data_IF_709502562199
#
_entry.id   IF_709502562199
#
_cell.length_a   1.000
_cell.length_b   1.000
_cell.length_c   1.000
_cell.angle_alpha   90.00
_cell.angle_beta   90.00
_cell.angle_gamma   90.00
#
_symmetry.space_group_name_H-M   'P 1'
#
loop_
_entity.id
_entity.type
_entity.pdbx_description
1 polymer ?
#
# COMPACT_ATOMS: atom_id res chain seq x y z
N UNK A 1 -7.72 19.21 -0.25
CA UNK A 1 -8.47 18.58 -0.41
C UNK A 1 -9.32 17.06 0.84
N UNK A 2 -10.66 17.61 0.73
CA UNK A 2 -10.59 16.36 1.90
C UNK A 2 -10.58 15.08 1.06
N UNK A 3 -9.53 14.11 1.93
CA UNK A 3 -9.77 11.84 1.25
C UNK A 3 -10.84 11.93 2.16
N UNK A 4 -11.93 11.48 1.75
CA UNK A 4 -12.82 10.07 2.27
C UNK A 4 -12.53 8.62 2.76
N UNK A 5 -12.18 8.24 3.65
CA UNK A 5 -12.18 6.28 3.60
C UNK A 5 -13.36 6.21 3.72
N UNK A 6 -12.81 5.23 2.55
CA UNK A 6 -13.78 4.09 2.20
C UNK A 6 -13.26 2.88 2.05
N UNK A 7 -14.41 1.94 1.84
CA UNK A 7 -14.24 0.54 1.92
C UNK A 7 -14.70 -0.18 0.59
N UNK A 8 -13.77 -1.05 0.22
CA UNK A 8 -14.05 -1.77 -1.12
C UNK A 8 -15.20 -2.83 -0.76
N UNK A 9 -16.44 -2.05 -1.55
CA UNK A 9 -17.46 -2.94 -1.70
C UNK A 9 -17.84 -4.18 -2.76
N UNK A 10 -18.77 -4.88 -2.38
CA UNK A 10 -19.28 -5.75 -3.78
C UNK A 10 -19.15 -4.90 -4.86
N UNK A 11 -19.81 -4.09 -5.15
CA UNK A 11 -19.61 -3.48 -6.33
C UNK A 11 -18.14 -3.49 -6.88
N UNK A 12 -17.06 -2.70 -6.53
CA UNK A 12 -15.71 -2.78 -6.65
C UNK A 12 -14.94 -3.84 -6.91
N UNK A 13 -15.26 -4.70 -6.07
CA UNK A 13 -14.56 -6.00 -5.48
C UNK A 13 -13.75 -6.91 -6.79
N UNK A 14 -15.35 -6.76 -8.02
CA UNK A 14 -14.38 -7.66 -8.99
C UNK A 14 -13.00 -7.04 -9.79
N UNK A 15 -12.74 -6.12 -9.12
CA UNK A 15 -11.33 -5.04 -9.85
C UNK A 15 -10.04 -5.41 -9.26
N UNK A 16 -10.43 -6.26 -8.22
CA UNK A 16 -9.30 -6.67 -7.01
C UNK A 16 -9.74 -8.49 -6.84
N UNK A 17 -9.87 -8.69 -7.95
CA UNK A 17 -10.11 -10.37 -7.69
C UNK A 17 -9.48 -11.66 -6.81
N UNK A 18 -8.66 -10.87 -6.21
CA UNK A 18 -8.18 -12.07 -5.00
C UNK A 18 -8.33 -11.68 -3.57
N UNK A 19 -9.01 -10.50 -3.64
CA UNK A 19 -10.15 -10.13 -2.38
C UNK A 19 -11.30 -11.49 -1.98
N UNK A 20 -12.04 -11.37 -1.12
CA UNK A 20 -13.31 -12.32 -0.52
C UNK A 20 -13.84 -11.31 0.34
N UNK A 21 -15.04 -11.44 0.19
CA UNK A 21 -15.95 -10.86 0.98
C UNK A 21 -15.98 -10.06 2.41
N UNK A 22 -15.30 -11.19 3.07
CA UNK A 22 -14.67 -11.03 4.25
C UNK A 22 -13.55 -9.91 4.73
N UNK A 23 -12.78 -9.85 3.59
CA UNK A 23 -11.44 -8.58 3.63
C UNK A 23 -12.20 -7.45 3.66
N UNK A 24 -11.80 -7.19 4.46
CA UNK A 24 -11.93 -5.45 4.95
C UNK A 24 -11.03 -4.77 4.40
N UNK A 25 -11.31 -3.88 3.41
CA UNK A 25 -9.88 -2.95 2.63
C UNK A 25 -10.57 -1.79 2.22
N UNK A 26 -9.51 -0.30 3.04
CA UNK A 26 -9.95 0.81 3.29
C UNK A 26 -8.80 1.50 2.40
N UNK A 27 -9.47 2.49 1.69
CA UNK A 27 -8.84 3.27 0.23
C UNK A 27 -9.00 4.72 0.52
N UNK A 28 -8.40 5.68 0.43
CA UNK A 28 -8.38 7.79 0.69
C UNK A 28 -9.13 7.50 -1.17
N UNK A 29 -8.70 7.61 -2.25
CA UNK A 29 -9.30 7.83 -3.19
C UNK A 29 -9.01 6.74 -4.56
N UNK A 30 -8.48 7.61 -6.06
CA UNK A 30 -8.83 6.32 -6.98
C UNK A 30 -8.04 6.70 -7.50
N UNK A 31 -6.91 6.01 -7.91
CA UNK A 31 -5.93 5.54 -9.29
C UNK A 31 -6.36 4.74 -10.72
N UNK A 32 -6.50 5.98 -11.47
CA UNK A 32 -6.71 6.14 -12.68
C UNK A 32 -5.47 5.17 -13.46
N UNK A 33 -6.03 3.45 -14.01
CA UNK A 33 -4.46 2.92 -14.98
C UNK A 33 -5.07 3.35 -16.39
N UNK A 34 -3.26 3.78 -16.69
CA UNK A 34 -3.01 4.09 -17.97
C UNK A 34 -3.37 5.91 -18.34
N UNK A 35 -3.50 6.41 -16.84
CA UNK A 35 -4.20 7.45 -16.81
C UNK A 35 -3.30 8.53 -17.10
N UNK A 36 -1.62 8.59 -17.08
CA UNK A 36 -0.96 9.62 -16.13
C UNK A 36 -0.61 10.07 -15.59
N UNK A 37 0.26 10.77 -15.22
CA UNK A 37 0.35 11.63 -13.90
C UNK A 37 -0.36 12.70 -14.01
N UNK A 38 -1.15 13.45 -14.39
CA UNK A 38 -1.45 14.26 -14.69
C UNK A 38 -3.40 14.18 -14.98
N UNK A 39 -3.61 12.78 -15.01
CA UNK A 39 -5.10 12.63 -14.79
C UNK A 39 -5.88 13.15 -13.58
N UNK A 40 -5.62 12.96 -12.90
CA UNK A 40 -6.17 13.45 -11.08
C UNK A 40 -4.97 13.90 -10.32
N UNK A 41 -5.22 14.63 -9.04
CA UNK A 41 -4.29 14.87 -8.22
C UNK A 41 -4.22 12.98 -7.22
N UNK A 42 -4.86 12.31 -7.30
CA UNK A 42 -4.49 10.93 -6.61
C UNK A 42 -3.41 10.31 -8.14
N UNK A 43 -3.92 10.30 -9.58
CA UNK A 43 -2.87 10.15 -9.75
C UNK A 43 -1.22 10.63 -9.67
N UNK A 44 -1.17 11.79 -10.15
CA UNK A 44 -0.15 13.00 -9.54
C UNK A 44 0.87 12.43 -8.27
N UNK A 45 0.25 12.34 -7.30
CA UNK A 45 0.32 12.10 -6.02
C UNK A 45 1.07 10.95 -5.68
N UNK A 46 0.31 9.67 -6.22
CA UNK A 46 0.56 8.06 -6.35
C UNK A 46 2.26 7.90 -7.11
N UNK A 47 1.90 9.23 -8.35
CA UNK A 47 3.44 8.94 -9.88
C UNK A 47 4.66 9.59 -8.67
N UNK A 48 4.25 10.52 -8.26
CA UNK A 48 5.88 11.46 -7.53
C UNK A 48 5.76 10.21 -6.16
N UNK A 49 4.93 9.96 -5.24
CA UNK A 49 5.68 8.39 -4.76
C UNK A 49 6.21 7.75 -4.90
N UNK A 50 6.34 7.25 -6.22
CA UNK A 50 6.52 6.37 -6.92
C UNK A 50 8.39 6.62 -7.85
N UNK A 51 8.23 7.50 -7.57
CA UNK A 51 9.64 8.01 -8.22
C UNK A 51 10.73 7.07 -7.77
N UNK A 52 11.32 6.19 -7.88
CA UNK A 52 12.53 5.51 -8.05
C UNK A 52 13.69 6.28 -7.19
N UNK A 53 14.53 4.76 -6.42
CA UNK A 53 15.36 5.91 -5.14
C UNK A 53 16.51 6.45 -6.40
N UNK A 54 16.88 5.62 -7.21
CA UNK A 54 17.69 6.27 -8.71
C UNK A 54 17.78 7.60 -9.07
N UNK A 55 16.81 8.13 -8.57
CA UNK A 55 16.07 9.58 -8.97
C UNK A 55 16.68 10.39 -7.76
N UNK A 56 17.47 10.01 -6.10
CA UNK A 56 17.71 10.65 -5.50
C UNK A 56 18.42 11.96 -5.70
N UNK A 57 19.26 11.84 -6.45
CA UNK A 57 19.98 12.82 -6.46
C UNK A 57 19.73 13.77 -7.78
N UNK A 58 18.38 13.85 -8.61
CA UNK A 58 17.80 14.83 -9.09
C UNK A 58 17.02 15.43 -8.31
N UNK A 59 16.56 16.95 -9.32
CA UNK A 59 15.80 17.71 -8.86
C UNK A 59 14.49 17.35 -8.48
N UNK A 60 13.89 16.29 -9.39
CA UNK A 60 12.56 15.97 -9.46
C UNK A 60 12.49 15.19 -8.07
N UNK A 61 13.34 14.55 -7.35
CA UNK A 61 12.84 13.65 -6.23
C UNK A 61 12.23 14.86 -5.35
N UNK A 62 12.70 15.72 -4.89
CA UNK A 62 11.73 16.46 -3.90
C UNK A 62 10.34 16.18 -4.12
N UNK A 63 9.95 15.87 -5.33
CA UNK A 63 8.28 15.55 -5.28
C UNK A 63 7.71 14.62 -4.68
N UNK A 64 8.80 13.48 -4.40
CA UNK A 64 8.24 11.95 -4.11
C UNK A 64 8.52 12.62 -2.46
N UNK A 65 9.28 13.42 -1.90
CA UNK A 65 9.10 13.87 -0.57
C UNK A 65 8.27 14.23 -0.04
N UNK A 66 7.63 15.65 -0.83
CA UNK A 66 6.63 16.13 -0.74
C UNK A 66 5.16 15.36 -0.58
N UNK A 67 5.28 13.93 -1.31
CA UNK A 67 4.22 13.18 -1.40
C UNK A 67 4.30 11.85 -0.40
N UNK A 68 5.38 12.24 0.12
CA UNK A 68 5.36 11.19 1.68
C UNK A 68 4.84 12.24 2.70
N UNK A 69 5.13 13.60 2.67
CA UNK A 69 4.42 14.30 3.81
C UNK A 69 3.12 14.32 3.51
N UNK A 70 2.58 14.34 2.37
CA UNK A 70 1.33 15.08 2.04
C UNK A 70 0.34 13.31 2.27
N UNK A 71 0.73 12.04 2.19
CA UNK A 71 0.19 11.36 2.89
C UNK A 71 0.10 10.79 4.10
N UNK A 72 1.25 11.26 4.61
CA UNK A 72 1.49 11.20 6.43
C UNK A 72 0.34 11.91 6.78
N UNK A 73 0.10 13.26 6.09
CA UNK A 73 -0.82 14.38 6.90
C UNK A 73 -2.33 13.23 6.58
N UNK A 74 -2.41 12.70 5.36
CA UNK A 74 -3.76 12.40 4.79
C UNK A 74 -4.19 10.92 5.92
N UNK A 75 -3.24 10.38 6.26
CA UNK A 75 -3.10 8.87 7.18
C UNK A 75 -3.67 9.70 8.36
N UNK A 76 -3.30 10.62 8.94
CA UNK A 76 -3.15 11.48 10.47
C UNK A 76 -4.77 11.78 10.35
N UNK A 77 -5.48 12.19 9.57
CA UNK A 77 -6.66 12.87 9.09
C UNK A 77 -8.07 12.07 8.98
N UNK A 78 -7.55 10.77 8.13
CA UNK A 78 -8.45 9.77 7.77
C UNK A 78 -8.73 8.51 8.52
N UNK A 79 -8.21 8.57 9.96
CA UNK A 79 -8.49 7.50 10.92
C UNK A 79 -7.60 7.56 12.21
N UNK A 80 -8.42 7.13 13.16
CA UNK A 80 -8.05 7.02 14.41
C UNK A 80 -6.49 6.25 14.57
N UNK A 81 -5.18 6.93 14.40
CA UNK A 81 -3.98 6.12 14.62
C UNK A 81 -3.63 5.71 15.71
N UNK A 82 -4.21 6.27 16.45
CA UNK A 82 -3.42 5.37 18.44
C UNK A 82 -4.36 4.11 18.19
N UNK A 83 -5.83 3.92 17.96
CA UNK A 83 -6.76 2.65 17.73
C UNK A 83 -6.75 1.44 17.13
N UNK A 84 -5.11 1.27 16.35
CA UNK A 84 -4.53 0.42 14.91
C UNK A 84 -3.24 0.21 15.15
N UNK A 85 -2.69 -0.94 14.19
CA UNK A 85 -1.07 -0.81 14.56
C UNK A 85 -1.25 -1.11 12.48
N UNK A 86 -0.07 -0.21 12.25
CA UNK A 86 0.43 -0.83 10.55
C UNK A 86 1.25 -1.37 10.48
N UNK A 87 1.16 -2.18 9.55
CA UNK A 87 2.44 -2.61 8.82
C UNK A 87 2.24 -2.37 7.46
N UNK A 88 3.52 -1.80 6.84
CA UNK A 88 3.76 -1.37 5.42
C UNK A 88 3.82 -2.86 4.80
N UNK A 89 3.51 -2.71 3.69
CA UNK A 89 4.32 -4.20 2.59
C UNK A 89 5.59 -3.59 2.26
N UNK A 90 6.35 -4.85 2.47
CA UNK A 90 7.58 -4.33 1.61
C UNK A 90 7.72 -4.13 0.27
N UNK A 91 9.16 -3.71 -0.42
CA UNK A 91 9.11 -3.20 -1.61
C UNK A 91 9.73 -4.29 -2.16
N UNK A 92 10.02 -4.82 -3.52
CA UNK A 92 10.47 -5.93 -3.99
C UNK A 92 12.08 -6.10 -3.80
N UNK A 93 12.61 -4.86 -3.67
CA UNK A 93 13.71 -5.24 -3.24
C UNK A 93 14.13 -5.45 -1.75
N UNK A 94 15.52 -6.43 -1.90
CA UNK A 94 15.66 -6.99 -0.02
C UNK A 94 16.44 -5.61 0.61
N UNK A 95 16.56 -5.49 1.67
CA UNK A 95 16.93 -4.34 2.70
C UNK A 95 18.37 -3.70 2.14
N UNK A 96 19.31 -4.43 1.71
CA UNK A 96 20.58 -4.49 1.70
C UNK A 96 20.68 -4.53 0.08
N UNK A 97 19.34 -4.12 -0.85
CA UNK A 97 19.84 -3.29 -1.84
C UNK A 97 19.71 -2.06 -2.24
N UNK A 98 20.68 -1.30 -3.31
CA UNK A 98 21.00 -0.16 -3.36
C UNK A 98 19.69 0.51 -3.42
N UNK A 99 19.11 -0.34 -4.68
CA UNK A 99 17.53 0.50 -5.00
C UNK A 99 16.25 0.01 -3.98
N UNK A 100 16.41 -0.20 -2.51
CA UNK A 100 15.34 -0.26 -1.48
C UNK A 100 14.71 0.91 -1.44
N UNK A 101 13.79 0.66 -1.02
CA UNK A 101 12.50 1.63 -1.57
C UNK A 101 11.81 1.75 -0.18
N UNK A 102 12.03 2.55 0.84
CA UNK A 102 11.50 2.85 2.29
C UNK A 102 10.50 3.43 2.32
N UNK A 103 9.43 4.03 1.21
CA UNK A 103 8.65 5.07 1.37
C UNK A 103 7.30 5.12 2.16
N UNK A 104 6.83 3.54 2.26
CA UNK A 104 5.79 3.41 3.53
C UNK A 104 6.67 3.23 4.87
N UNK A 105 7.35 3.01 5.13
CA UNK A 105 7.98 2.84 6.57
C UNK A 105 8.21 4.62 6.74
N UNK A 106 8.90 5.47 5.96
CA UNK A 106 8.89 6.80 5.79
C UNK A 106 7.47 7.95 6.19
N UNK A 107 6.51 7.06 5.26
CA UNK A 107 5.37 8.24 5.35
C UNK A 107 4.78 7.50 6.82
N UNK A 108 4.90 6.08 7.52
CA UNK A 108 4.45 5.74 8.84
C UNK A 108 5.28 6.66 10.10
N UNK A 109 6.46 6.82 10.12
CA UNK A 109 8.11 7.48 10.66
C UNK A 109 7.26 9.08 10.86
N UNK A 110 6.67 9.69 9.77
CA UNK A 110 5.77 10.91 9.34
C UNK A 110 4.05 10.58 10.28
N UNK A 111 4.18 9.92 10.41
CA UNK A 111 2.82 10.15 10.85
C UNK A 111 3.02 9.61 12.58
N UNK A 112 3.74 8.72 12.88
CA UNK A 112 4.47 8.88 14.30
C UNK A 112 5.13 9.84 14.97
N UNK A 113 5.78 10.71 13.87
CA UNK A 113 6.24 12.02 14.12
C UNK A 113 5.02 12.96 14.77
N UNK A 114 4.48 13.18 13.91
CA UNK A 114 2.80 13.97 14.44
C UNK A 114 2.15 13.62 15.22
N UNK A 115 1.54 12.15 15.39
CA UNK A 115 1.42 11.76 16.50
C UNK A 115 1.78 10.32 16.68
N UNK A 116 2.43 10.71 18.17
CA UNK A 116 2.74 9.42 18.95
C UNK A 116 1.87 8.38 19.41
N UNK A 117 0.60 8.64 19.59
CA UNK A 117 -0.06 7.21 19.64
C UNK A 117 -0.55 6.43 18.62
N UNK A 118 0.01 6.79 17.07
CA UNK A 118 0.19 6.11 15.85
C UNK A 118 1.19 4.76 16.70
N UNK A 119 0.92 3.36 16.15
CA UNK A 119 1.77 2.41 16.63
C UNK A 119 1.90 1.33 15.21
N UNK A 120 3.43 1.32 14.31
CA UNK A 120 3.50 1.10 13.10
C UNK A 120 4.88 0.04 13.44
N UNK A 121 4.95 -0.97 12.47
CA UNK A 121 6.42 -2.02 12.79
C UNK A 121 6.53 -2.95 11.22
N UNK A 122 7.62 -2.79 11.01
CA UNK A 122 8.23 -3.28 10.30
C UNK A 122 8.51 -4.59 9.84
N UNK A 123 7.92 -5.41 10.09
CA UNK A 123 8.21 -7.18 10.85
C UNK A 123 7.61 -7.68 9.68
N UNK A 124 7.48 -7.56 8.57
CA UNK A 124 7.79 -8.08 7.02
C UNK A 124 8.51 -7.72 6.22
N UNK A 125 9.70 -8.20 5.93
CA UNK A 125 10.43 -7.85 4.97
C UNK A 125 10.81 -8.60 3.42
N UNK A 126 11.28 -8.40 2.48
CA UNK A 126 11.67 -9.34 1.67
C UNK A 126 12.65 -9.71 1.19
N UNK A 127 12.95 -11.53 1.20
CA UNK A 127 14.11 -12.04 1.49
C UNK A 127 15.32 -11.90 0.08
N UNK A 128 14.39 -11.83 -0.77
CA UNK A 128 15.41 -11.69 -2.29
C UNK A 128 14.90 -10.51 -2.66
N UNK A 129 15.51 -9.90 -3.73
CA UNK A 129 15.23 -8.74 -4.34
C UNK A 129 14.60 -9.57 -5.96
N UNK A 130 13.53 -8.77 -5.84
CA UNK A 130 12.87 -8.71 -7.42
C UNK A 130 12.88 -8.11 -7.99
N UNK A 131 13.01 -7.85 -9.56
CA UNK A 131 12.25 -7.12 -10.74
C UNK A 131 10.72 -6.87 -10.52
N UNK A 132 10.69 -5.61 -10.63
CA UNK A 132 9.62 -4.92 -10.67
C UNK A 132 8.54 -5.96 -11.81
N UNK A 133 7.70 -6.12 -10.90
CA UNK A 133 6.76 -7.02 -12.17
C UNK A 133 5.92 -6.54 -13.26
N UNK A 134 6.65 -4.66 -13.51
CA UNK A 134 6.40 -4.58 -14.53
C UNK A 134 6.77 -5.03 -16.09
N UNK A 135 7.55 -6.07 -16.29
CA UNK A 135 8.53 -6.86 -17.28
C UNK A 135 7.85 -7.99 -17.89
N UNK A 136 7.57 -8.66 -16.48
CA UNK A 136 6.84 -9.89 -16.33
C UNK A 136 5.51 -10.35 -16.72
N UNK A 137 4.75 -10.99 -17.82
CA UNK A 137 3.17 -11.17 -18.27
C UNK A 137 2.66 -12.08 -17.10
N UNK A 138 4.17 -12.76 -16.12
CA UNK A 138 3.22 -13.68 -15.25
C UNK A 138 3.29 -12.77 -13.97
N UNK A 139 1.66 -12.43 -13.88
CA UNK A 139 1.61 -12.15 -12.45
C UNK A 139 1.93 -12.46 -11.27
N UNK A 140 2.24 -12.83 -10.28
CA UNK A 140 3.32 -14.00 -9.19
C UNK A 140 1.68 -13.82 -8.36
N UNK A 141 1.15 -14.95 -8.01
CA UNK A 141 -0.23 -15.56 -7.11
C UNK A 141 0.07 -14.77 -5.89
N UNK A 142 -0.65 -14.73 -4.66
CA UNK A 142 -0.58 -14.33 -3.58
C UNK A 142 -0.07 -15.22 -2.45
N UNK A 143 0.28 -16.74 -3.09
CA UNK A 143 1.33 -17.55 -2.18
C UNK A 143 2.37 -17.54 -3.05
N UNK A 144 2.65 -16.86 -4.32
CA UNK A 144 4.34 -17.26 -4.52
C UNK A 144 4.94 -15.81 -4.21
N UNK A 145 3.70 -14.63 -3.83
CA UNK A 145 4.74 -13.11 -3.30
C UNK A 145 4.46 -13.71 -1.59
N UNK A 146 3.97 -14.56 -1.39
CA UNK A 146 3.95 -14.95 0.59
C UNK A 146 5.44 -15.78 0.70
N UNK A 147 5.70 -16.55 -0.46
CA UNK A 147 6.80 -17.38 -0.35
C UNK A 147 8.19 -16.02 -0.14
N UNK A 148 8.26 -15.16 -0.90
CA UNK A 148 9.12 -14.07 -0.60
C UNK A 148 9.41 -13.34 0.56
N UNK A 149 8.31 -13.42 1.37
CA UNK A 149 8.07 -12.65 2.69
C UNK A 149 8.97 -13.35 4.01
N UNK A 150 9.77 -13.16 4.53
CA UNK A 150 10.06 -13.13 6.15
C UNK A 150 9.58 -12.39 7.17
N UNK A 151 9.26 -13.03 8.00
CA UNK A 151 8.70 -12.20 9.04
C UNK A 151 9.66 -12.54 10.07
N UNK A 152 9.94 -11.36 10.97
CA UNK A 152 10.44 -11.27 12.04
C UNK A 152 9.81 -11.41 13.22
N UNK A 153 10.78 -12.02 14.34
CA UNK A 153 9.79 -12.70 15.66
C UNK A 153 9.73 -11.04 16.24
N UNK A 154 8.33 -11.27 16.75
CA UNK A 154 7.42 -9.84 17.60
C UNK A 154 6.77 -11.09 18.41
N UNK A 155 6.61 -9.54 19.32
CA UNK A 155 5.38 -10.09 20.34
C UNK A 155 4.20 -9.83 20.31
N UNK A 156 3.45 -10.31 20.02
CA UNK A 156 2.10 -9.79 19.57
C UNK A 156 1.64 -8.98 20.25
N UNK A 157 1.73 -9.03 21.76
CA UNK A 157 0.73 -8.32 22.99
C UNK A 157 1.34 -6.71 22.77
N UNK A 158 2.77 -6.57 22.06
CA UNK A 158 2.42 -5.12 21.52
C UNK A 158 1.94 -4.57 20.31
N UNK A 159 0.95 -4.76 19.88
CA UNK A 159 0.36 -4.43 18.33
C UNK A 159 -1.08 -4.57 19.34
N UNK A 160 -1.94 -3.51 18.77
CA UNK A 160 -3.82 -2.97 18.81
C UNK A 160 -4.20 -4.51 18.32
N UNK A 161 -5.58 -4.27 18.18
CA UNK A 161 -6.40 -5.60 17.83
C UNK A 161 -6.82 -5.95 16.27
N UNK A 162 -6.11 -4.50 16.10
CA UNK A 162 -6.89 -4.56 14.22
C UNK A 162 -5.24 -4.17 14.31
N UNK A 163 -4.82 -4.79 13.29
CA UNK A 163 -3.60 -4.51 12.15
C UNK A 163 -4.08 -4.31 10.96
N UNK A 164 -3.71 -3.08 10.43
CA UNK A 164 -3.75 -2.00 8.66
C UNK A 164 -2.75 -2.69 8.20
N UNK A 165 -2.75 -3.55 7.00
CA UNK A 165 -1.82 -3.90 6.04
C UNK A 165 -1.83 -2.23 5.09
N UNK A 166 -0.75 -1.94 5.12
CA UNK A 166 -0.41 -0.80 4.45
C UNK A 166 0.18 -0.49 2.98
N UNK A 167 -0.27 -0.25 2.09
CA UNK A 167 0.36 0.01 0.83
C UNK A 167 -0.28 1.21 0.06
N UNK A 168 0.49 1.21 -1.21
CA UNK A 168 0.06 2.21 -1.99
C UNK A 168 -1.34 2.21 -2.54
N UNK A 169 -1.42 1.46 -3.37
CA UNK A 169 -2.22 1.45 -4.09
C UNK A 169 -2.78 -0.27 -3.96
N UNK A 170 -4.31 -0.69 -4.10
CA UNK A 170 -5.01 -1.46 -4.23
C UNK A 170 -4.95 -1.91 -5.44
N UNK A 171 -4.29 -2.99 -6.40
CA UNK A 171 -4.85 -2.84 -7.83
C UNK A 171 -5.42 -4.86 -7.74
N UNK A 172 -4.72 -5.54 -7.75
CA UNK A 172 -5.49 -7.19 -7.77
C UNK A 172 -6.00 -7.82 -6.39
N UNK A 173 -5.29 -7.42 -4.84
CA UNK A 173 -5.16 -7.94 -3.78
C UNK A 173 -4.48 -8.67 -3.76
N UNK A 174 -3.51 -8.75 -4.41
CA UNK A 174 -2.24 -9.87 -4.43
C UNK A 174 -1.78 -9.78 -2.72
N UNK A 175 -0.96 -8.53 -3.27
CA UNK A 175 0.18 -8.06 -1.89
C UNK A 175 -0.62 -8.01 -0.30
N UNK A 176 -2.09 -7.94 -0.70
CA UNK A 176 -2.65 -8.12 0.41
C UNK A 176 -2.92 -9.34 0.85
N UNK A 177 -3.20 -9.75 0.39
CA UNK A 177 -3.50 -11.59 0.54
C UNK A 177 -2.41 -12.15 0.81
N UNK A 178 -1.38 -11.86 0.32
CA UNK A 178 0.39 -12.58 0.85
C UNK A 178 0.53 -11.67 2.45
N UNK A 179 0.60 -10.64 2.73
CA UNK A 179 0.77 -10.18 3.83
C UNK A 179 -0.43 -10.41 4.72
N UNK A 180 -1.64 -11.03 4.64
CA UNK A 180 -2.35 -11.61 5.50
C UNK A 180 -2.51 -12.85 5.97
N UNK A 181 -1.98 -13.34 5.08
CA UNK A 181 -1.51 -14.92 5.19
C UNK A 181 -0.32 -14.97 6.23
N UNK A 182 0.57 -14.05 5.61
CA UNK A 182 1.91 -14.27 7.08
C UNK A 182 1.47 -13.51 8.11
N UNK A 183 0.38 -12.84 8.28
CA UNK A 183 0.41 -11.85 9.48
C UNK A 183 -0.93 -12.78 10.24
N UNK A 184 -1.60 -13.60 9.67
CA UNK A 184 -2.88 -14.27 10.29
C UNK A 184 -1.82 -15.56 11.22
N UNK A 185 -0.65 -16.06 10.83
CA UNK A 185 0.36 -17.10 11.29
C UNK A 185 0.58 -16.53 12.50
N UNK A 186 1.01 -15.09 12.51
CA UNK A 186 1.53 -14.46 13.84
C UNK A 186 0.71 -14.29 14.95
N UNK A 187 -0.35 -13.91 14.12
CA UNK A 187 -1.35 -12.96 15.17
C UNK A 187 -2.62 -13.47 15.14
N UNK A 188 -3.22 -14.54 15.36
CA UNK A 188 -4.31 -15.70 14.81
C UNK A 188 -5.43 -15.07 15.73
N UNK A 189 -5.51 -14.22 16.17
CA UNK A 189 -6.60 -13.27 17.06
C UNK A 189 -6.69 -12.10 16.73
N UNK A 190 -6.15 -11.31 15.73
CA UNK A 190 -6.16 -10.43 15.51
C UNK A 190 -6.76 -10.04 13.87
N UNK A 191 -7.45 -8.52 13.92
CA UNK A 191 -8.38 -8.77 13.04
C UNK A 191 -7.41 -7.77 11.61
N UNK A 192 -6.91 -8.60 10.87
CA UNK A 192 -6.35 -7.85 9.47
C UNK A 192 -7.23 -7.00 8.54
N UNK A 193 -7.08 -6.12 8.42
CA UNK A 193 -7.35 -5.47 7.02
C UNK A 193 -6.30 -4.36 6.28
N UNK A 194 -6.67 -4.10 5.37
CA UNK A 194 -5.85 -3.17 4.35
C UNK A 194 -6.32 -1.99 4.69
N UNK A 195 -5.56 -1.25 4.42
CA UNK A 195 -5.34 0.08 4.15
C UNK A 195 -4.53 0.66 3.06
N UNK A 196 -5.52 1.65 1.94
CA UNK A 196 -4.43 1.69 0.64
C UNK A 196 -4.60 3.46 0.56
N UNK A 197 -3.40 4.14 0.00
CA UNK A 197 -3.87 5.42 -0.42
C UNK A 197 -4.53 5.66 -1.57
N UNK A 198 -4.47 4.11 -2.58
CA UNK A 198 -5.94 4.93 -3.61
C UNK A 198 -6.25 2.90 -3.89
N UNK A 199 -7.55 2.68 -4.74
CA UNK A 199 -7.73 1.62 -5.52
C UNK A 199 -7.30 2.09 -6.76
N UNK A 200 -7.20 0.78 -7.76
CA UNK A 200 -7.30 1.04 -9.21
C UNK A 200 -8.57 0.97 -9.42
N UNK A 201 -8.69 1.84 -10.44
CA UNK A 201 -9.97 1.77 -11.51
C UNK A 201 -9.24 2.09 -12.48
N UNK A 202 -10.98 1.89 -14.02
CA UNK A 202 -10.19 1.79 -15.22
C UNK A 202 -10.78 3.14 -15.93
N UNK A 203 -10.20 3.42 -16.74
CA UNK A 203 -11.00 4.58 -17.48
C UNK A 203 -12.32 3.92 -18.33
N UNK A 204 -13.43 4.36 -18.42
CA UNK A 204 -14.61 3.81 -19.11
C UNK A 204 -14.10 3.93 -20.22
N UNK A 205 -14.36 2.93 -21.56
CA UNK A 205 -14.07 3.07 -22.88
C UNK A 205 -15.12 4.01 -22.93
N UNK A 206 -14.99 5.00 -23.79
CA UNK A 206 -15.51 5.88 -24.56
C UNK A 206 -16.45 4.29 -25.41
N UNK A 207 -17.46 4.20 -25.32
CA UNK A 207 -18.29 3.78 -26.39
C UNK A 207 -18.38 4.63 -27.58
N UNK A 208 -17.52 4.66 -28.70
CA UNK A 208 -17.78 4.90 -29.64
C UNK A 208 -19.12 4.71 -30.26
N UNK A 209 -20.42 5.43 -29.67
CA UNK A 209 -21.30 5.73 -30.37
C UNK A 209 -21.78 6.33 -32.10
N UNK A 210 -20.76 5.56 -32.95
CA UNK A 210 -21.01 5.67 -33.84
C UNK A 210 -22.08 4.50 -34.65
N UNK A 211 -23.11 5.39 -35.25
CA UNK A 211 -24.22 5.29 -35.24
C UNK A 211 -24.32 4.96 -36.97
#
# INVERSE_FOLDING_TARGET
MTYRLVEIDDKSRHQHYYLEPTDHCLYLGEYTARGGWGYSEVNQLIFNLKKGVDRKELSDYQFKEQAIESVANLIGKAINVGAVSFIPVPPSKMITDPLYDDRLVRILQLVKNHNQECHWSDVISQAISTEANHLTPNRKRPEEIAALYQVAEVDPDQFRDIILVFDDIITTGAHFKAMQRKLHAVFPNKTIAGFFIARRVFKEEEKDNSV
#
